data_IF_785123211070
#
_entry.id   IF_785123211070
#
_cell.length_a   1.000
_cell.length_b   1.000
_cell.length_c   1.000
_cell.angle_alpha   90.00
_cell.angle_beta   90.00
_cell.angle_gamma   90.00
#
_symmetry.space_group_name_H-M   'P 1'
#
loop_
_entity.id
_entity.type
_entity.pdbx_description
1 polymer ?
#
# COMPACT_ATOMS: atom_id res chain seq x y z
N UNK A 1 -11.95 -28.15 20.69
CA UNK A 1 -12.58 -26.29 19.82
C UNK A 1 -14.11 -26.87 20.00
N UNK A 2 -14.73 -26.20 20.73
CA UNK A 2 -16.02 -25.67 20.98
C UNK A 2 -16.96 -25.39 19.86
N UNK A 3 -17.67 -26.34 18.73
CA UNK A 3 -18.51 -25.77 17.92
C UNK A 3 -19.11 -24.73 18.25
N UNK A 4 -18.86 -24.01 16.83
CA UNK A 4 -19.30 -22.10 17.11
C UNK A 4 -20.84 -22.53 17.54
N UNK A 5 -20.89 -21.42 18.32
CA UNK A 5 -22.79 -21.36 18.74
C UNK A 5 -23.31 -20.80 17.84
N UNK A 6 -24.90 -21.49 17.73
CA UNK A 6 -25.81 -21.17 16.87
C UNK A 6 -25.51 -19.41 16.27
N UNK A 7 -25.65 -18.94 15.26
CA UNK A 7 -25.57 -18.01 14.85
C UNK A 7 -26.63 -16.97 15.56
N UNK A 8 -26.48 -15.51 16.47
CA UNK A 8 -26.94 -14.79 16.91
C UNK A 8 -28.14 -13.77 15.92
N UNK A 9 -27.93 -13.79 14.91
CA UNK A 9 -28.40 -13.38 13.95
C UNK A 9 -27.85 -13.48 12.21
N UNK A 10 -28.49 -13.67 11.30
CA UNK A 10 -28.26 -14.17 10.35
C UNK A 10 -28.12 -12.64 9.21
N UNK A 11 -27.34 -12.12 9.58
CA UNK A 11 -27.16 -10.71 8.25
C UNK A 11 -26.61 -11.15 6.80
N UNK A 12 -26.25 -12.02 6.47
CA UNK A 12 -25.33 -12.36 4.97
C UNK A 12 -26.61 -12.71 4.00
N UNK A 13 -27.91 -12.58 4.10
CA UNK A 13 -28.96 -12.98 3.51
C UNK A 13 -29.09 -11.84 2.21
N UNK A 14 -28.77 -12.46 0.86
CA UNK A 14 -28.42 -11.53 -0.10
C UNK A 14 -28.01 -10.33 0.13
N UNK A 15 -26.25 -10.36 0.59
CA UNK A 15 -24.85 -9.96 0.75
C UNK A 15 -24.40 -10.58 0.00
N UNK A 16 -23.09 -9.48 -0.64
CA UNK A 16 -21.85 -10.22 -1.08
C UNK A 16 -20.99 -9.69 -0.26
N UNK A 17 -19.81 -10.58 -0.27
CA UNK A 17 -18.74 -10.82 0.83
C UNK A 17 -17.58 -10.73 0.03
N UNK A 18 -16.35 -9.95 0.79
CA UNK A 18 -15.46 -9.95 0.76
C UNK A 18 -14.69 -9.55 1.90
N UNK A 19 -13.03 -10.54 1.99
CA UNK A 19 -12.55 -10.41 3.45
C UNK A 19 -11.84 -9.49 4.01
N UNK A 20 -12.09 -8.08 3.14
CA UNK A 20 -11.36 -6.95 3.92
C UNK A 20 -10.96 -6.17 2.72
N UNK A 21 -10.86 -5.05 2.64
CA UNK A 21 -10.62 -4.16 1.83
C UNK A 21 -8.85 -4.02 2.36
N UNK A 22 -8.00 -3.37 1.03
CA UNK A 22 -6.84 -3.50 1.32
C UNK A 22 -5.97 -2.38 1.30
N UNK A 23 -5.41 -1.52 1.88
CA UNK A 23 -4.56 -0.40 1.64
C UNK A 23 -3.01 -0.33 1.47
N UNK A 24 -2.49 -0.98 0.37
CA UNK A 24 -1.50 -1.02 -0.11
C UNK A 24 -0.02 -0.04 0.42
N UNK A 25 -0.38 0.99 0.49
CA UNK A 25 0.32 1.79 0.47
C UNK A 25 -0.54 3.54 1.48
N UNK A 26 -0.40 2.93 2.84
CA UNK A 26 -1.10 4.09 3.59
C UNK A 26 0.45 4.72 4.92
N UNK A 27 -0.02 5.85 5.22
CA UNK A 27 0.43 6.67 6.23
C UNK A 27 -0.38 6.90 7.53
N UNK A 28 -0.67 5.97 8.36
CA UNK A 28 -1.35 6.14 9.03
C UNK A 28 -0.95 7.57 10.29
N UNK A 29 0.01 7.56 10.57
CA UNK A 29 0.89 8.51 11.25
C UNK A 29 0.92 10.11 10.89
N UNK A 30 0.31 10.05 9.37
CA UNK A 30 0.28 11.48 8.82
C UNK A 30 -1.37 12.30 9.18
N UNK A 31 -2.39 11.60 9.23
CA UNK A 31 -3.61 11.67 9.06
C UNK A 31 -3.62 13.27 9.23
N UNK A 32 -4.25 13.44 8.05
CA UNK A 32 -4.49 14.75 7.20
C UNK A 32 -5.01 16.16 8.01
N UNK A 33 -4.75 15.88 9.39
CA UNK A 33 -3.91 17.34 10.38
C UNK A 33 -3.64 17.30 11.15
N UNK A 34 -1.91 17.92 11.00
CA UNK A 34 -1.13 18.12 12.00
C UNK A 34 -0.89 16.83 13.02
N UNK A 35 -0.84 15.46 12.09
CA UNK A 35 -0.71 14.49 13.55
C UNK A 35 1.15 15.03 14.00
N UNK A 36 0.91 15.30 15.21
CA UNK A 36 2.38 15.52 15.98
C UNK A 36 3.41 14.37 16.06
N UNK A 37 4.67 14.51 15.58
CA UNK A 37 5.33 12.88 16.01
C UNK A 37 4.91 12.64 17.37
N UNK A 38 4.42 11.23 17.26
CA UNK A 38 4.60 10.16 18.26
C UNK A 38 2.49 10.43 18.72
N UNK A 39 1.88 10.87 17.89
CA UNK A 39 0.45 10.95 17.99
C UNK A 39 -0.18 9.49 17.95
N UNK A 40 0.19 9.08 19.24
CA UNK A 40 -0.20 7.39 18.93
C UNK A 40 -1.96 7.64 18.99
N UNK A 41 -2.25 8.52 19.64
CA UNK A 41 -3.83 8.51 19.77
C UNK A 41 -4.85 8.80 18.59
N UNK A 42 -3.63 9.70 17.56
CA UNK A 42 -4.84 10.27 16.71
C UNK A 42 -4.31 8.66 15.28
N UNK A 43 -2.99 8.33 15.23
CA UNK A 43 -3.29 7.04 14.56
C UNK A 43 -4.09 5.94 14.80
N UNK A 44 -4.40 5.84 15.87
CA UNK A 44 -5.04 4.60 16.52
C UNK A 44 -6.64 4.94 16.08
N UNK A 45 -6.92 6.52 16.01
CA UNK A 45 -8.29 6.94 15.46
C UNK A 45 -8.92 6.49 13.90
N UNK A 46 -7.15 6.91 13.17
CA UNK A 46 -6.96 6.54 11.62
C UNK A 46 -7.44 5.34 11.36
N UNK A 47 -7.01 4.56 12.29
CA UNK A 47 -7.09 2.89 12.30
C UNK A 47 -8.45 2.50 12.23
N UNK A 48 -9.08 2.88 13.77
CA UNK A 48 -10.30 2.20 13.60
C UNK A 48 -11.25 2.93 12.86
N UNK A 49 -11.10 4.27 12.18
CA UNK A 49 -11.77 4.91 11.06
C UNK A 49 -12.05 3.95 9.68
N UNK A 50 -10.56 3.40 9.06
CA UNK A 50 -10.58 2.47 7.91
C UNK A 50 -11.00 1.37 8.48
N UNK A 51 -10.88 0.66 9.51
CA UNK A 51 -11.53 -0.42 10.23
C UNK A 51 -13.12 -0.80 10.17
N UNK A 52 -13.81 0.55 10.24
CA UNK A 52 -15.43 0.72 10.14
C UNK A 52 -15.20 1.36 8.87
N UNK A 53 -14.57 1.25 7.67
CA UNK A 53 -14.99 1.44 6.09
C UNK A 53 -14.74 0.20 5.49
N UNK A 54 -14.80 -1.18 5.90
CA UNK A 54 -14.06 -2.50 5.95
C UNK A 54 -13.04 -2.71 5.68
N UNK A 55 -11.72 -1.97 5.66
CA UNK A 55 -9.88 -2.04 5.78
C UNK A 55 -9.73 -3.02 6.88
N UNK A 56 -9.45 -4.18 6.32
CA UNK A 56 -8.64 -5.38 6.96
C UNK A 56 -7.50 -5.34 6.94
N UNK A 57 -6.49 -4.90 5.87
CA UNK A 57 -5.26 -5.25 5.94
C UNK A 57 -4.30 -3.47 5.29
N UNK A 58 -3.80 -3.35 6.30
CA UNK A 58 -3.22 -2.00 6.19
C UNK A 58 -1.14 -2.59 5.90
N UNK A 59 -0.81 -1.77 4.61
CA UNK A 59 0.65 -1.27 4.36
C UNK A 59 0.97 -0.55 4.76
N UNK A 60 1.50 -0.49 5.75
CA UNK A 60 2.24 0.88 6.29
C UNK A 60 3.43 1.61 5.83
N UNK A 61 3.31 2.31 4.93
CA UNK A 61 4.83 2.83 4.09
C UNK A 61 5.91 3.56 4.74
N UNK A 62 5.49 3.78 6.29
CA UNK A 62 6.23 4.50 7.03
C UNK A 62 6.16 5.45 7.16
N UNK A 63 6.29 6.43 7.61
CA UNK A 63 6.72 7.97 8.45
C UNK A 63 8.25 8.44 8.66
N UNK A 64 8.01 9.23 9.54
CA UNK A 64 9.44 9.93 9.88
C UNK A 64 9.94 9.69 11.82
N UNK A 65 8.91 8.57 12.22
CA UNK A 65 9.51 8.24 13.43
C UNK A 65 8.22 6.42 13.29
N UNK A 66 8.43 6.18 14.73
CA UNK A 66 7.95 4.54 14.74
C UNK A 66 6.67 4.26 15.24
N UNK A 67 5.55 5.64 14.97
CA UNK A 67 4.51 5.22 15.49
C UNK A 67 3.35 4.53 15.41
N UNK A 68 3.47 3.82 14.31
CA UNK A 68 2.29 2.87 13.91
C UNK A 68 3.47 1.22 14.02
N UNK A 69 4.20 1.46 14.22
CA UNK A 69 4.80 0.06 15.04
C UNK A 69 4.57 0.31 16.29
N UNK A 70 4.54 1.18 16.43
CA UNK A 70 3.90 1.56 18.42
C UNK A 70 1.91 1.40 18.59
N UNK A 71 1.62 1.50 17.39
CA UNK A 71 -0.17 1.25 17.40
C UNK A 71 -0.39 -0.17 17.01
N UNK A 72 0.35 -0.82 16.55
CA UNK A 72 0.24 -2.71 16.30
C UNK A 72 0.33 -2.91 17.68
N UNK A 73 1.67 -2.47 18.65
CA UNK A 73 1.59 -3.31 20.11
C UNK A 73 0.06 -2.87 21.01
N UNK A 74 0.74 -1.71 20.72
CA UNK A 74 -0.83 -0.71 21.84
C UNK A 74 -2.25 -1.53 21.70
N UNK A 75 -3.08 -1.20 20.56
CA UNK A 75 -4.08 -1.57 19.59
C UNK A 75 -4.44 -2.62 19.92
N UNK A 76 -5.23 -3.41 20.56
CA UNK A 76 -5.77 -4.75 20.40
C UNK A 76 -6.23 -4.64 18.97
N UNK A 77 -5.91 -5.83 18.35
CA UNK A 77 -6.22 -6.69 17.16
C UNK A 77 -7.26 -6.46 16.61
N UNK A 78 -8.62 -6.74 17.48
CA UNK A 78 -9.73 -6.94 17.58
C UNK A 78 -10.74 -5.30 16.77
N UNK A 79 -10.04 -4.20 17.23
CA UNK A 79 -10.30 -2.58 17.42
C UNK A 79 -9.65 -2.16 16.24
N UNK A 80 -8.43 -2.57 15.55
CA UNK A 80 -8.20 -2.07 14.16
C UNK A 80 -7.69 -3.37 13.04
N UNK A 81 -7.28 -2.66 11.57
CA UNK A 81 -7.18 -3.72 10.53
C UNK A 81 -6.12 -4.24 11.15
N UNK A 82 -5.72 -5.35 10.36
CA UNK A 82 -4.31 -6.23 10.10
C UNK A 82 -3.73 -4.73 9.96
N UNK A 83 -2.03 -5.03 10.27
CA UNK A 83 -1.06 -3.58 9.81
C UNK A 83 0.35 -4.30 9.84
N UNK A 84 0.60 -4.22 8.45
CA UNK A 84 2.09 -4.31 8.74
C UNK A 84 2.74 -2.94 8.47
N UNK A 85 3.84 -2.41 9.16
CA UNK A 85 4.76 -1.36 9.12
C UNK A 85 6.16 -1.08 8.26
N UNK A 86 6.49 -0.20 7.68
CA UNK A 86 8.18 0.64 7.16
C UNK A 86 8.76 0.89 8.39
N UNK A 87 8.33 1.19 9.67
CA UNK A 87 8.34 2.00 10.47
C UNK A 87 9.25 3.66 10.07
N UNK A 88 10.57 3.89 10.05
CA UNK A 88 10.98 5.29 9.47
C UNK A 88 11.72 4.38 8.00
N UNK A 89 11.30 5.73 6.94
CA UNK A 89 11.55 5.60 5.85
C UNK A 89 13.00 6.01 5.77
N UNK A 90 14.03 4.83 4.88
CA UNK A 90 15.22 5.68 4.33
C UNK A 90 15.34 6.33 3.07
N UNK A 91 15.75 7.40 3.13
CA UNK A 91 16.25 8.30 1.95
C UNK A 91 17.89 8.48 1.86
N UNK A 92 18.40 9.60 1.35
CA UNK A 92 19.38 10.66 1.03
C UNK A 92 19.06 11.58 1.53
N UNK A 93 20.76 12.37 1.98
CA UNK A 93 20.28 13.53 2.25
C UNK A 93 19.69 14.30 1.09
N UNK A 94 19.21 15.63 1.05
CA UNK A 94 18.06 16.06 0.28
C UNK A 94 17.41 15.06 -0.60
N UNK A 95 17.13 13.70 -0.40
CA UNK A 95 16.00 12.99 -1.13
C UNK A 95 15.28 12.76 -0.57
N UNK A 96 14.47 13.54 0.17
CA UNK A 96 12.93 13.58 0.45
C UNK A 96 12.51 14.63 1.41
N UNK A 97 11.39 14.79 2.09
CA UNK A 97 11.05 15.62 2.46
C UNK A 97 12.15 16.08 3.56
N UNK A 98 12.54 17.33 4.00
CA UNK A 98 13.58 17.39 5.56
C UNK A 98 12.69 17.00 6.75
N UNK A 99 13.80 16.30 7.55
CA UNK A 99 13.15 15.40 8.96
C UNK A 99 12.05 14.82 8.84
N UNK A 100 11.69 14.05 7.69
CA UNK A 100 11.04 12.36 7.44
C UNK A 100 11.50 11.66 6.81
N UNK A 101 12.39 11.46 6.92
CA UNK A 101 13.70 10.17 6.89
C UNK A 101 14.60 9.89 7.27
N UNK A 102 15.35 9.26 7.34
CA UNK A 102 16.44 8.84 8.10
C UNK A 102 17.41 8.75 6.41
N UNK A 103 18.37 9.94 6.77
CA UNK A 103 19.44 9.80 5.69
C UNK A 103 20.40 8.58 5.69
N UNK A 104 20.53 7.88 4.44
CA UNK A 104 21.69 6.88 4.92
C UNK A 104 23.21 7.56 4.42
N UNK A 105 24.22 7.38 4.38
CA UNK A 105 25.42 7.73 4.04
C UNK A 105 25.59 7.09 2.75
N UNK A 106 26.49 7.31 1.88
CA UNK A 106 26.82 6.29 0.91
C UNK A 106 27.99 5.07 1.62
N UNK A 107 27.23 4.16 0.55
CA UNK A 107 28.02 2.72 0.79
C UNK A 107 27.59 2.33 2.89
N UNK A 108 26.55 2.69 3.16
CA UNK A 108 25.71 2.38 4.20
C UNK A 108 24.16 1.67 4.40
N UNK A 109 23.64 1.61 2.53
CA UNK A 109 22.41 1.44 2.87
C UNK A 109 22.07 -0.31 3.49
N UNK A 110 22.85 -1.31 3.16
CA UNK A 110 22.44 -2.73 3.85
C UNK A 110 22.52 -2.75 5.08
N UNK A 111 23.67 -1.60 6.00
CA UNK A 111 23.20 -1.60 7.29
C UNK A 111 22.23 -0.92 8.16
N UNK A 112 21.44 0.42 7.33
CA UNK A 112 20.70 0.80 7.48
C UNK A 112 19.07 0.02 6.69
N UNK A 113 19.54 -0.87 6.33
CA UNK A 113 18.22 -1.83 6.02
C UNK A 113 17.92 -2.93 6.85
N UNK A 114 19.03 -3.34 7.21
CA UNK A 114 19.27 -4.52 8.38
C UNK A 114 18.41 -3.72 9.75
N UNK A 115 18.91 -2.45 10.20
CA UNK A 115 18.12 -1.70 11.52
C UNK A 115 17.01 -1.43 11.07
N UNK A 116 16.54 -0.43 9.76
CA UNK A 116 14.59 -0.40 9.59
C UNK A 116 14.10 -1.65 9.73
N UNK A 117 14.83 -2.82 9.37
CA UNK A 117 14.22 -4.22 9.12
C UNK A 117 13.70 -4.52 10.70
N UNK A 118 14.64 -4.47 11.49
CA UNK A 118 14.66 -4.77 12.97
C UNK A 118 13.50 -3.66 14.09
N UNK A 119 13.64 -2.58 13.33
CA UNK A 119 12.91 -1.28 13.98
C UNK A 119 11.22 -1.59 13.40
N UNK A 120 11.17 -2.03 12.29
CA UNK A 120 9.44 -2.21 11.49
C UNK A 120 9.14 -3.19 11.84
N UNK A 121 8.18 -3.28 11.26
CA UNK A 121 6.59 -4.08 11.32
C UNK A 121 6.71 -5.06 10.08
N UNK A 122 7.54 -5.90 9.62
CA UNK A 122 7.92 -6.80 7.88
C UNK A 122 8.04 -6.04 6.77
N UNK A 123 8.03 -4.76 6.56
CA UNK A 123 8.72 -3.94 5.81
C UNK A 123 9.72 -2.83 6.01
N UNK A 124 10.28 -2.62 5.25
CA UNK A 124 11.72 -1.57 5.11
C UNK A 124 10.83 -0.68 4.34
N UNK A 125 11.03 0.73 3.94
CA UNK A 125 10.75 1.90 2.85
C UNK A 125 11.83 2.75 2.42
N UNK A 126 12.23 2.39 1.19
CA UNK A 126 13.10 3.10 0.33
C UNK A 126 12.60 4.39 -0.25
N UNK A 127 12.83 5.73 -0.21
CA UNK A 127 12.80 6.76 -1.38
C UNK A 127 13.63 6.58 -2.59
N UNK A 128 13.36 6.20 -3.39
CA UNK A 128 14.12 5.30 -4.62
C UNK A 128 14.42 6.63 -5.32
N UNK A 129 13.97 7.89 -5.45
CA UNK A 129 14.25 8.80 -6.06
C UNK A 129 13.61 10.40 -5.22
N UNK A 130 13.71 11.56 -5.79
CA UNK A 130 13.46 12.46 -5.39
C UNK A 130 13.84 13.31 -6.61
N UNK A 131 12.43 14.47 -6.62
CA UNK A 131 12.24 15.86 -7.41
C UNK A 131 13.67 16.85 -7.04
N UNK A 132 15.04 16.98 -7.93
CA UNK A 132 15.45 17.73 -7.36
C UNK A 132 15.36 19.40 -8.41
N UNK A 133 15.81 20.69 -7.52
CA UNK A 133 15.12 21.64 -8.76
C UNK A 133 16.07 22.02 -9.72
N UNK A 134 15.37 22.39 -10.54
CA UNK A 134 15.58 22.49 -12.19
C UNK A 134 16.44 21.18 -12.93
N UNK A 135 16.08 19.81 -11.99
CA UNK A 135 16.30 18.82 -12.41
C UNK A 135 15.41 17.74 -12.92
N UNK A 136 14.47 17.74 -11.83
CA UNK A 136 13.31 16.69 -11.83
C UNK A 136 13.50 15.74 -10.50
N UNK A 137 12.92 14.27 -10.97
CA UNK A 137 13.16 13.45 -9.98
C UNK A 137 14.66 12.85 -10.68
N UNK A 138 15.56 12.35 -9.44
CA UNK A 138 16.74 11.76 -9.40
C UNK A 138 16.63 10.22 -8.68
N UNK A 139 17.20 9.31 -9.18
CA UNK A 139 17.56 8.30 -8.14
C UNK A 139 18.48 8.85 -7.18
N UNK A 140 17.97 8.23 -6.11
CA UNK A 140 18.55 8.28 -4.80
C UNK A 140 19.47 7.10 -4.35
N UNK A 141 19.55 6.04 -4.99
CA UNK A 141 20.02 5.03 -4.70
C UNK A 141 20.51 4.38 -6.06
N UNK A 142 21.80 3.85 -6.26
CA UNK A 142 22.66 3.08 -7.24
C UNK A 142 21.23 1.45 -7.16
N UNK A 143 21.69 0.67 -8.40
CA UNK A 143 20.69 -0.70 -8.26
C UNK A 143 21.26 -1.62 -7.39
N UNK A 144 22.84 -1.16 -7.27
CA UNK A 144 23.50 -2.19 -6.14
C UNK A 144 23.07 -2.12 -5.23
N UNK A 145 23.08 -0.40 -4.27
CA UNK A 145 22.21 -0.28 -3.18
C UNK A 145 20.96 -0.79 -2.59
N UNK A 146 20.39 -0.70 -4.01
CA UNK A 146 18.83 -1.40 -3.35
C UNK A 146 19.21 -2.61 -3.42
N UNK A 147 20.02 -3.45 -4.45
CA UNK A 147 20.18 -5.03 -4.02
C UNK A 147 20.67 -5.86 -2.49
N UNK A 148 21.42 -4.67 -2.46
CA UNK A 148 22.29 -4.64 -0.71
C UNK A 148 21.52 -4.65 0.06
N UNK A 149 20.03 -3.52 0.20
CA UNK A 149 18.96 -3.21 1.23
C UNK A 149 18.19 -4.20 1.06
N UNK A 150 18.30 -5.13 0.06
CA UNK A 150 17.02 -6.04 -0.69
C UNK A 150 17.66 -7.59 0.12
N UNK A 151 18.99 -7.75 0.06
CA UNK A 151 19.62 -8.36 0.51
C UNK A 151 19.48 -8.43 2.47
N UNK A 152 19.43 -7.26 3.10
CA UNK A 152 19.79 -6.90 4.40
C UNK A 152 18.16 -7.35 4.65
N UNK A 153 17.58 -6.36 4.09
CA UNK A 153 16.17 -6.84 4.50
C UNK A 153 15.59 -8.73 4.74
N UNK A 154 15.94 -9.15 4.19
CA UNK A 154 15.85 -10.34 3.73
C UNK A 154 16.11 -11.38 4.77
N UNK A 155 17.28 -11.05 5.04
CA UNK A 155 17.99 -11.73 6.44
C UNK A 155 17.52 -11.29 7.88
N UNK A 156 16.72 -9.91 7.89
CA UNK A 156 15.79 -10.00 8.87
C UNK A 156 14.09 -10.56 8.51
N UNK A 157 13.90 -11.52 7.51
CA UNK A 157 12.42 -11.39 7.36
C UNK A 157 11.38 -10.18 6.62
N UNK A 158 12.08 -8.87 6.49
CA UNK A 158 11.27 -7.87 6.00
C UNK A 158 11.44 -8.08 4.33
N UNK A 159 10.22 -7.17 4.51
CA UNK A 159 10.08 -7.24 2.77
C UNK A 159 10.38 -5.43 2.42
N UNK A 160 10.85 -5.24 0.93
CA UNK A 160 11.18 -4.19 1.00
C UNK A 160 10.57 -3.46 -0.53
N UNK A 161 9.51 -2.10 0.07
CA UNK A 161 9.36 -1.17 -0.54
C UNK A 161 9.71 0.51 -1.24
N UNK A 162 9.57 0.55 -2.77
CA UNK A 162 10.42 1.59 -3.01
C UNK A 162 9.36 2.80 -3.98
N UNK A 163 9.51 3.74 -3.22
CA UNK A 163 8.94 4.92 -4.48
C UNK A 163 9.79 5.63 -5.44
N UNK A 164 9.25 5.47 -6.42
CA UNK A 164 9.88 5.38 -7.38
C UNK A 164 8.70 6.18 -8.53
N UNK A 165 9.30 7.39 -9.42
CA UNK A 165 8.75 8.70 -9.87
C UNK A 165 9.57 8.84 -11.40
N UNK A 166 10.78 8.42 -11.31
CA UNK A 166 11.85 8.97 -11.90
C UNK A 166 11.87 7.49 -12.66
N UNK A 167 11.99 8.08 -14.40
CA UNK A 167 11.59 6.87 -15.36
C UNK A 167 12.56 5.73 -15.21
N UNK A 168 13.52 5.71 -14.54
CA UNK A 168 14.59 5.02 -14.73
C UNK A 168 14.94 3.68 -13.44
N UNK A 169 14.29 4.39 -12.55
CA UNK A 169 14.13 3.74 -10.99
C UNK A 169 13.03 2.55 -10.46
N UNK A 170 11.70 2.99 -11.45
CA UNK A 170 11.23 1.44 -11.35
C UNK A 170 11.88 0.04 -11.83
N UNK A 171 12.68 -0.16 -12.85
CA UNK A 171 13.38 -1.02 -13.41
C UNK A 171 14.72 -1.18 -12.81
N UNK A 172 15.07 -0.38 -12.14
CA UNK A 172 16.05 -0.87 -11.15
C UNK A 172 15.61 -1.51 -10.11
N UNK A 173 14.65 -1.07 -9.09
CA UNK A 173 14.31 -1.62 -8.10
C UNK A 173 13.37 -2.97 -8.18
N UNK A 174 13.36 -3.47 -9.77
CA UNK A 174 12.50 -4.14 -10.11
C UNK A 174 13.82 -5.87 -10.18
N UNK A 175 15.11 -5.26 -10.69
CA UNK A 175 16.66 -6.10 -11.22
C UNK A 175 16.62 -5.98 -9.81
N UNK A 176 16.90 -5.10 -8.81
CA UNK A 176 17.52 -5.18 -7.66
C UNK A 176 16.01 -6.01 -6.57
N UNK A 177 14.96 -6.82 -7.23
CA UNK A 177 14.55 -7.89 -6.43
C UNK A 177 13.42 -7.51 -5.51
N UNK A 178 13.18 -5.87 -5.15
CA UNK A 178 12.07 -5.32 -4.44
C UNK A 178 11.06 -5.48 -4.20
N UNK A 179 10.09 -6.41 -3.28
CA UNK A 179 9.32 -6.64 -2.98
C UNK A 179 7.76 -5.83 -3.46
N UNK A 180 7.93 -4.31 -3.19
CA UNK A 180 6.97 -3.75 -3.79
C UNK A 180 7.50 -2.46 -4.25
N UNK A 181 6.28 -1.47 -5.56
CA UNK A 181 6.82 -0.90 -6.36
C UNK A 181 6.06 0.08 -5.81
N UNK A 182 6.19 1.44 -5.27
CA UNK A 182 5.06 2.51 -5.48
C UNK A 182 5.32 3.10 -5.88
N UNK A 183 4.14 3.65 -6.49
CA UNK A 183 3.51 4.52 -7.96
C UNK A 183 4.01 3.81 -9.01
N UNK A 184 5.21 3.72 -9.42
CA UNK A 184 5.86 2.68 -10.60
C UNK A 184 5.31 3.12 -11.58
N UNK A 185 5.54 4.89 -11.84
CA UNK A 185 4.64 5.18 -13.17
C UNK A 185 5.44 5.05 -14.48
N UNK A 186 6.82 4.60 -14.69
CA UNK A 186 7.05 4.10 -15.71
C UNK A 186 8.20 2.93 -15.62
N UNK A 187 6.82 1.78 -14.88
CA UNK A 187 7.15 0.34 -14.99
C UNK A 187 7.41 0.36 -16.64
N UNK A 188 8.25 -0.66 -17.63
CA UNK A 188 8.18 -1.68 -18.42
C UNK A 188 7.43 -2.65 -18.52
N UNK A 189 6.75 -2.91 -20.01
CA UNK A 189 6.88 -4.15 -19.94
C UNK A 189 7.41 -5.39 -19.35
N UNK A 190 8.90 -5.39 -19.44
CA UNK A 190 9.53 -6.26 -19.18
C UNK A 190 9.85 -6.47 -17.37
N UNK A 191 9.44 -5.33 -16.69
CA UNK A 191 9.58 -4.68 -15.65
C UNK A 191 8.69 -5.47 -14.98
N UNK A 192 7.13 -5.71 -15.38
CA UNK A 192 5.97 -6.17 -15.11
C UNK A 192 5.87 -7.75 -15.34
N UNK A 193 6.49 -8.37 -16.21
CA UNK A 193 7.40 -9.42 -16.52
C UNK A 193 7.70 -10.43 -15.30
N UNK A 194 8.94 -9.80 -14.88
CA UNK A 194 9.70 -9.52 -13.91
C UNK A 194 9.23 -9.32 -12.49
N UNK A 195 8.39 -8.66 -12.02
CA UNK A 195 7.70 -8.15 -11.23
C UNK A 195 6.37 -9.70 -10.23
N UNK A 196 5.86 -9.95 -11.48
CA UNK A 196 4.90 -10.49 -11.72
C UNK A 196 5.80 -11.92 -11.56
N UNK A 197 6.21 -12.56 -12.27
CA UNK A 197 7.20 -14.01 -11.82
C UNK A 197 7.91 -14.28 -10.27
N UNK A 198 7.35 -13.36 -9.51
CA UNK A 198 8.32 -13.28 -8.15
C UNK A 198 6.74 -13.51 -7.24
N UNK A 199 6.00 -12.99 -8.13
CA UNK A 199 4.82 -12.26 -6.79
C UNK A 199 5.26 -10.77 -6.20
N UNK A 200 5.50 -10.12 -7.07
CA UNK A 200 5.67 -8.85 -6.12
C UNK A 200 4.74 -7.72 -6.49
N UNK A 201 4.60 -6.57 -6.06
CA UNK A 201 3.25 -5.72 -5.61
C UNK A 201 4.19 -4.62 -6.26
N UNK A 202 2.87 -4.12 -7.61
CA UNK A 202 2.41 -2.54 -7.69
C UNK A 202 1.29 -1.80 -7.13
N UNK A 203 1.73 -0.74 -6.59
CA UNK A 203 0.54 -0.08 -5.59
C UNK A 203 0.51 1.38 -6.49
N UNK A 204 -0.06 1.52 -7.30
CA UNK A 204 -0.55 2.90 -8.61
C UNK A 204 -0.39 4.03 -8.00
N UNK A 205 -1.17 4.08 -6.62
CA UNK A 205 -1.70 5.30 -6.29
C UNK A 205 -2.00 6.47 -7.05
N UNK A 206 -2.83 6.33 -8.17
CA UNK A 206 -3.20 7.24 -9.25
C UNK A 206 -4.09 8.35 -8.40
N UNK A 207 -4.49 8.21 -7.91
CA UNK A 207 -5.31 9.51 -6.63
C UNK A 207 -4.08 10.35 -6.26
N UNK A 208 -3.24 10.16 -5.73
CA UNK A 208 -2.15 10.96 -5.19
C UNK A 208 -1.78 11.64 -6.84
N UNK A 209 -1.44 10.14 -7.27
CA UNK A 209 -0.26 11.57 -8.65
C UNK A 209 -1.33 12.54 -9.35
N UNK A 210 -2.78 12.46 -9.20
CA UNK A 210 -4.16 13.16 -9.81
C UNK A 210 -3.51 14.56 -8.65
N UNK A 211 -4.07 14.10 -7.59
CA UNK A 211 -3.82 15.38 -6.52
C UNK A 211 -2.38 16.25 -6.66
N UNK A 212 -1.30 15.58 -7.03
CA UNK A 212 -0.31 16.24 -7.20
C UNK A 212 0.25 16.96 -8.59
N UNK A 213 -0.50 16.62 -9.52
CA UNK A 213 -0.55 16.69 -10.40
C UNK A 213 -1.46 18.29 -10.71
N UNK A 214 -2.48 18.12 -10.71
CA UNK A 214 -3.27 19.31 -9.65
C UNK A 214 -2.76 20.19 -8.57
N UNK A 215 -1.50 20.27 -8.24
CA UNK A 215 -1.10 20.92 -7.19
C UNK A 215 0.35 21.44 -8.47
N UNK A 216 0.63 20.77 -8.68
CA UNK A 216 2.09 21.65 -9.24
C UNK A 216 1.50 22.32 -10.96
N UNK A 217 0.12 22.08 -11.54
CA UNK A 217 -0.76 22.48 -12.73
C UNK A 217 0.35 21.54 -13.98
N UNK A 218 -0.79 21.16 -14.36
CA UNK A 218 -0.63 20.01 -15.49
C UNK A 218 0.42 20.79 -16.63
N UNK A 219 0.79 21.96 -16.81
CA UNK A 219 1.26 22.72 -18.27
C UNK A 219 3.10 22.72 -17.29
N UNK A 220 3.33 22.19 -15.62
CA UNK A 220 4.87 22.43 -15.47
C UNK A 220 5.10 21.49 -15.74
N UNK A 221 6.20 21.42 -16.10
CA UNK A 221 7.54 20.52 -16.40
C UNK A 221 7.33 18.73 -15.12
N UNK A 222 7.02 19.27 -14.08
CA UNK A 222 6.43 18.24 -13.24
C UNK A 222 5.18 17.65 -13.24
N UNK A 223 3.95 18.40 -13.61
CA UNK A 223 2.39 18.11 -13.97
C UNK A 223 2.46 16.96 -15.36
N UNK A 224 3.73 17.25 -16.26
CA UNK A 224 3.54 16.91 -17.57
C UNK A 224 4.03 15.25 -17.54
N UNK A 225 5.51 15.15 -16.41
CA UNK A 225 5.68 13.92 -16.52
C UNK A 225 4.69 13.14 -15.80
N UNK A 226 4.25 13.44 -14.77
CA UNK A 226 3.37 12.76 -13.50
C UNK A 226 1.78 12.50 -14.40
N UNK A 227 1.44 13.26 -15.83
CA UNK A 227 0.59 12.90 -16.51
C UNK A 227 0.91 11.71 -17.39
N UNK A 228 2.42 11.81 -18.03
CA UNK A 228 2.70 10.62 -18.74
C UNK A 228 3.01 9.54 -17.70
N UNK A 229 3.26 9.59 -16.72
CA UNK A 229 3.45 8.68 -15.45
C UNK A 229 2.22 7.86 -15.38
N UNK A 230 0.86 8.89 -15.44
CA UNK A 230 -0.61 7.83 -15.32
C UNK A 230 -0.88 7.28 -16.25
N UNK A 231 -0.99 7.60 -17.56
CA UNK A 231 -0.97 7.22 -18.67
C UNK A 231 -0.31 5.72 -19.04
N UNK A 232 0.49 5.77 -18.44
CA UNK A 232 1.94 4.76 -18.90
C UNK A 232 1.45 3.38 -17.66
N UNK A 233 1.10 4.11 -16.24
CA UNK A 233 -0.02 3.33 -15.47
C UNK A 233 -1.23 2.49 -16.16
N UNK A 234 -1.66 3.09 -16.90
CA UNK A 234 -3.59 2.98 -17.38
C UNK A 234 -2.89 1.91 -18.63
N UNK A 235 -1.91 1.82 -19.29
CA UNK A 235 -1.59 1.25 -20.33
C UNK A 235 -1.05 -0.19 -20.18
N UNK A 236 -0.56 -0.37 -18.40
CA UNK A 236 -0.18 -1.47 -18.20
C UNK A 236 -0.59 -2.25 -16.87
N UNK A 237 -1.82 -1.50 -16.39
CA UNK A 237 -2.66 -2.43 -15.59
C UNK A 237 -3.05 -3.57 -15.97
N UNK A 238 -3.52 -3.78 -17.34
CA UNK A 238 -4.12 -5.05 -17.91
C UNK A 238 -2.82 -6.10 -17.86
N UNK A 239 -1.78 -5.74 -18.53
CA UNK A 239 -0.69 -6.87 -18.48
C UNK A 239 0.17 -7.01 -17.35
N UNK A 240 0.09 -6.26 -16.41
CA UNK A 240 0.45 -6.75 -14.99
C UNK A 240 -0.57 -7.71 -14.12
N UNK A 241 -1.69 -7.37 -14.13
CA UNK A 241 -2.29 -8.39 -13.95
C UNK A 241 -2.63 -9.99 -14.54
N UNK A 242 -2.48 -9.77 -15.92
CA UNK A 242 -2.27 -11.06 -16.65
C UNK A 242 -0.58 -11.51 -16.00
N UNK A 243 0.38 -11.09 -16.01
CA UNK A 243 1.55 -11.28 -15.48
C UNK A 243 1.61 -11.50 -14.14
N UNK A 244 0.29 -11.91 -13.08
CA UNK A 244 0.88 -12.11 -12.07
C UNK A 244 1.50 -11.08 -10.79
N UNK A 245 1.23 -9.88 -11.24
CA UNK A 245 1.99 -8.86 -10.45
C UNK A 245 0.59 -8.90 -9.53
N UNK A 246 0.97 -8.53 -8.11
CA UNK A 246 -0.18 -8.45 -7.40
C UNK A 246 -0.63 -6.83 -7.12
N UNK A 247 -1.28 -6.48 -7.97
CA UNK A 247 -1.78 -4.98 -8.01
C UNK A 247 -2.80 -4.96 -6.81
N UNK A 248 -2.15 -3.69 -6.17
CA UNK A 248 -2.40 -3.01 -5.18
C UNK A 248 -3.33 -2.04 -4.64
N UNK A 249 -4.47 -1.45 -4.06
CA UNK A 249 -5.11 -0.22 -3.96
C UNK A 249 -3.79 0.34 -2.97
N UNK A 250 -4.07 1.62 -2.63
CA UNK A 250 -3.40 2.87 -1.87
C UNK A 250 -3.59 3.77 -1.65
N UNK A 251 -4.09 4.80 -0.39
CA UNK A 251 -4.62 5.76 -0.63
C UNK A 251 -3.25 6.58 -0.74
N UNK A 252 -2.08 6.57 -0.27
CA UNK A 252 -0.79 7.88 0.33
C UNK A 252 -1.64 8.66 0.95
N UNK A 253 -1.15 10.00 0.22
CA UNK A 253 -1.59 10.86 1.16
C UNK A 253 -2.69 12.06 0.49
N UNK A 254 -2.85 11.23 -0.63
CA UNK A 254 -4.11 12.26 -1.34
C UNK A 254 -5.63 12.32 -0.43
N UNK A 255 -5.83 10.30 0.26
CA UNK A 255 -7.58 10.73 0.36
C UNK A 255 -6.97 9.72 1.88
N UNK A 256 -7.76 9.83 2.81
CA UNK A 256 -7.64 8.59 4.56
C UNK A 256 -7.45 7.18 3.54
N UNK A 257 -6.75 6.35 4.92
CA UNK A 257 -7.24 5.38 4.21
C UNK A 257 -8.86 4.57 4.33
N UNK A 258 -9.39 5.20 4.97
CA UNK A 258 -10.50 4.38 5.40
C UNK A 258 -11.33 4.92 3.74
N UNK A 259 -10.36 5.78 2.80
CA UNK A 259 -11.48 6.02 0.91
C UNK A 259 -10.96 5.05 0.06
N UNK A 260 -10.13 4.37 0.58
CA UNK A 260 -9.31 3.07 0.13
C UNK A 260 -10.31 2.60 -1.34
N UNK A 261 -11.47 2.41 -0.95
CA UNK A 261 -12.18 2.08 -2.18
C UNK A 261 -12.58 3.10 -3.54
N UNK A 262 -12.09 4.73 -3.13
CA UNK A 262 -11.69 5.38 -4.45
C UNK A 262 -10.67 5.22 -4.89
N UNK A 263 -9.67 4.85 -4.97
CA UNK A 263 -8.59 4.35 -5.40
C UNK A 263 -9.15 2.84 -6.33
N UNK A 264 -9.71 1.84 -5.51
CA UNK A 264 -10.30 1.12 -6.31
C UNK A 264 -11.23 1.40 -7.93
N UNK A 265 -12.26 2.86 -7.43
CA UNK A 265 -12.78 2.69 -8.39
C UNK A 265 -11.99 3.15 -9.77
N UNK A 266 -11.15 3.87 -9.10
CA UNK A 266 -10.26 4.63 -9.74
C UNK A 266 -9.20 4.27 -11.03
N UNK A 267 -9.28 3.00 -10.50
CA UNK A 267 -8.58 1.85 -11.67
C UNK A 267 -9.34 1.06 -12.44
N UNK A 268 -10.65 0.72 -12.08
CA UNK A 268 -11.62 0.43 -12.38
C UNK A 268 -12.37 1.66 -13.96
N UNK A 269 -11.74 3.00 -13.60
CA UNK A 269 -12.47 4.19 -14.54
C UNK A 269 -11.21 4.07 -15.36
N UNK A 270 -9.66 3.31 -14.73
CA UNK A 270 -8.83 4.16 -15.98
C UNK A 270 -8.93 2.57 -16.70
N UNK A 271 -9.59 1.84 -16.73
CA UNK A 271 -10.42 0.53 -17.56
C UNK A 271 -9.53 -1.30 -17.10
N UNK A 272 -9.09 -0.82 -15.89
CA UNK A 272 -8.98 -2.13 -14.49
C UNK A 272 -10.26 -2.82 -15.14
N UNK A 273 -10.15 -4.27 -15.53
CA UNK A 273 -11.28 -5.12 -15.20
C UNK A 273 -12.02 -5.41 -13.79
N UNK A 274 -12.78 -5.22 -13.57
CA UNK A 274 -13.88 -5.35 -12.40
C UNK A 274 -13.53 -6.48 -11.65
N UNK A 275 -13.30 -7.83 -12.19
CA UNK A 275 -12.73 -8.61 -11.38
C UNK A 275 -11.11 -8.42 -10.48
N UNK A 276 -10.64 -7.71 -11.46
CA UNK A 276 -8.87 -7.58 -11.28
C UNK A 276 -8.92 -6.61 -10.39
N UNK A 277 -9.91 -5.65 -9.79
CA UNK A 277 -10.09 -4.66 -9.10
C UNK A 277 -10.74 -5.21 -7.87
N UNK A 278 -11.52 -6.00 -8.11
CA UNK A 278 -11.68 -7.11 -6.62
C UNK A 278 -10.40 -7.60 -5.71
N UNK A 279 -9.64 -8.04 -6.59
CA UNK A 279 -8.89 -8.18 -6.42
C UNK A 279 -7.74 -7.66 -5.76
N UNK A 280 -7.32 -6.19 -6.29
CA UNK A 280 -6.41 -5.57 -6.11
C UNK A 280 -6.73 -4.52 -4.70
N UNK A 281 -7.85 -4.44 -4.65
CA UNK A 281 -8.52 -3.73 -3.31
C UNK A 281 -8.87 -5.03 -2.22
N UNK A 282 -8.87 -6.22 -1.92
CA UNK A 282 -8.79 -6.94 -1.51
C UNK A 282 -8.22 -8.37 -0.84
N UNK A 283 -8.24 -9.23 -2.04
CA UNK A 283 -7.65 -10.74 -1.81
C UNK A 283 -6.07 -10.46 -2.26
N UNK A 284 -5.10 -9.70 -3.36
CA UNK A 284 -4.21 -9.63 -3.53
C UNK A 284 -3.13 -9.64 -2.32
N UNK A 285 -3.64 -8.44 -1.58
CA UNK A 285 -2.84 -8.26 -0.23
C UNK A 285 -2.53 -8.99 0.70
N UNK A 286 -3.33 -9.82 0.94
CA UNK A 286 -3.44 -10.89 2.03
C UNK A 286 -2.31 -11.98 1.17
N UNK A 287 -2.56 -11.95 0.54
CA UNK A 287 -1.86 -12.95 -0.64
C UNK A 287 -0.48 -12.49 -0.57
N UNK A 288 -0.46 -11.72 -1.11
CA UNK A 288 1.23 -10.72 -1.30
C UNK A 288 2.13 -10.91 0.21
N UNK A 289 1.26 -10.89 1.15
CA UNK A 289 1.45 -11.06 2.77
C UNK A 289 1.93 -12.66 3.35
N UNK A 290 1.10 -13.18 2.31
CA UNK A 290 1.14 -14.76 2.90
C UNK A 290 0.01 -14.88 4.27
N UNK A 291 -1.08 -13.98 4.37
CA UNK A 291 -1.63 -13.85 5.04
C UNK A 291 -2.93 -14.76 4.83
N UNK A 292 -3.83 -15.62 5.48
CA UNK A 292 -4.83 -16.23 5.54
C UNK A 292 -6.39 -15.78 4.97
N UNK A 293 -6.23 -16.03 3.83
CA UNK A 293 -8.05 -15.04 3.29
C UNK A 293 -8.62 -16.24 3.02
N UNK A 294 -10.25 -15.94 3.12
CA UNK A 294 -11.18 -16.87 2.60
C UNK A 294 -11.97 -16.62 3.86
N UNK A 295 -12.95 -17.38 2.99
CA UNK A 295 -14.32 -18.12 4.15
C UNK A 295 -14.61 -19.41 4.23
N UNK A 296 -13.37 -20.05 3.73
CA UNK A 296 -13.65 -21.59 4.61
C UNK A 296 -13.46 -21.68 6.51
N UNK A 297 -13.61 -22.86 6.14
CA UNK A 297 -13.41 -23.58 7.44
C UNK A 297 -12.35 -22.79 8.35
N UNK A 298 -12.09 -22.48 9.37
CA UNK A 298 -10.41 -22.43 9.95
C UNK A 298 -9.95 -20.89 9.33
N UNK A 299 -10.91 -20.44 8.68
CA UNK A 299 -9.93 -18.74 7.75
C UNK A 299 -10.62 -17.72 9.24
N UNK A 300 -9.57 -17.11 9.09
CA UNK A 300 -10.31 -15.38 10.38
C UNK A 300 -11.69 -15.26 9.72
N UNK A 301 -12.66 -14.88 10.89
CA UNK A 301 -14.17 -14.72 11.05
C UNK A 301 -13.83 -12.86 10.35
N UNK A 302 -13.36 -12.80 9.16
CA UNK A 302 -13.39 -11.34 8.89
C UNK A 302 -14.55 -11.00 7.24
N UNK A 303 -15.03 -9.76 7.64
CA UNK A 303 -15.77 -10.12 6.34
C UNK A 303 -16.31 -8.18 6.11
N UNK A 304 -16.14 -7.91 4.65
CA UNK A 304 -17.08 -6.74 4.54
C UNK A 304 -18.07 -7.11 3.79
N UNK A 305 -19.39 -6.77 3.70
CA UNK A 305 -20.72 -6.88 3.22
C UNK A 305 -20.94 -6.25 2.57
N UNK A 306 -21.79 -6.14 1.15
CA UNK A 306 -22.11 -5.27 -0.14
C UNK A 306 -23.33 -5.50 -0.32
N UNK A 307 -24.18 -4.61 -0.45
CA UNK A 307 -25.85 -4.89 -0.92
C UNK A 307 -26.11 -4.82 -2.69
N UNK A 308 -24.94 -5.20 -3.03
CA UNK A 308 -24.60 -4.90 -4.57
C UNK A 308 -23.79 -6.20 -5.07
N UNK A 309 -23.70 -6.81 -5.82
CA UNK A 309 -22.16 -7.34 -6.54
C UNK A 309 -20.88 -6.27 -6.96
N UNK A 310 -20.18 -6.56 -5.92
CA UNK A 310 -19.00 -5.74 -6.13
C UNK A 310 -18.09 -5.82 -7.45
N UNK A 311 -18.50 -6.87 -8.61
CA UNK A 311 -18.01 -7.37 -9.58
C UNK A 311 -19.08 -6.57 -10.93
N UNK A 312 -20.04 -6.39 -10.53
CA UNK A 312 -20.91 -5.56 -11.34
C UNK A 312 -21.26 -4.41 -11.31
N UNK A 313 -20.91 -4.08 -9.77
CA UNK A 313 -20.92 -2.23 -9.52
C UNK A 313 -19.49 -2.16 -8.95
N UNK A 314 -18.51 -1.66 -9.08
CA UNK A 314 -17.53 -1.33 -8.29
C UNK A 314 -17.69 -0.45 -7.57
N UNK A 315 -18.49 0.33 -7.66
CA UNK A 315 -18.96 1.74 -7.12
C UNK A 315 -19.28 1.66 -5.45
N UNK A 316 -20.04 0.31 -4.98
CA UNK A 316 -20.82 -0.27 -4.02
C UNK A 316 -19.35 -0.63 -2.94
N UNK A 317 -18.28 -0.29 -3.59
CA UNK A 317 -16.96 -1.07 -2.36
C UNK A 317 -17.09 0.62 -1.39
N UNK A 318 -17.11 1.40 -1.75
CA UNK A 318 -17.35 2.69 -1.13
C UNK A 318 -18.43 2.92 0.14
N UNK A 319 -19.23 1.94 0.11
CA UNK A 319 -20.47 1.81 0.70
C UNK A 319 -20.54 0.55 1.19
N UNK A 320 -19.92 -0.24 2.44
CA UNK A 320 -20.29 -1.29 2.82
C UNK A 320 -21.87 -1.50 3.65
N UNK A 321 -22.03 -2.74 4.03
CA UNK A 321 -24.03 -2.58 4.36
C UNK A 321 -23.02 -3.29 5.56
N UNK A 322 -22.16 -3.76 5.87
CA UNK A 322 -21.50 -4.27 7.32
C UNK A 322 -19.95 -4.56 7.21
N UNK A 323 -19.64 -4.33 8.65
CA UNK A 323 -18.29 -4.82 8.53
C UNK A 323 -18.23 -6.01 9.85
N UNK A 324 -17.50 -7.11 9.18
CA UNK A 324 -17.09 -8.28 10.28
C UNK A 324 -15.63 -7.84 10.93
N UNK A 325 -15.19 -8.26 11.76
CA UNK A 325 -14.22 -7.98 12.43
C UNK A 325 -13.43 -9.34 13.58
N UNK A 326 -12.98 -10.58 13.18
CA UNK A 326 -13.13 -11.29 14.63
C UNK A 326 -14.33 -11.90 14.73
N UNK A 327 -15.45 -12.11 14.05
CA UNK A 327 -16.92 -12.68 14.37
C UNK A 327 -18.01 -11.72 14.93
N UNK A 328 -17.40 -10.31 14.92
CA UNK A 328 -18.26 -8.98 15.47
C UNK A 328 -18.17 -8.42 14.51
N UNK A 329 -19.64 -7.94 14.29
CA UNK A 329 -19.65 -6.67 13.54
C UNK A 329 -19.40 -5.17 14.38
N UNK A 330 -18.60 -4.30 13.72
CA UNK A 330 -17.79 -3.40 13.88
C UNK A 330 -18.27 -2.07 13.13
N UNK A 331 -19.04 -2.17 12.40
CA UNK A 331 -19.42 -1.18 11.62
C UNK A 331 -20.78 -1.93 10.52
#
# INVERSE_FOLDING_TARGET
MEPWGEPEEDISSGLWALPGLVDGHAHLAQGGVEIRPGDLDGAAALAKMALGAGVGLILDKGWRDLTVVHLIDKVPAAARPEIEAAGVVLTVESGFWEGFGRNVAPGDIGNMAAVAAGEGAGWIKLIGDWPRKGVGPVANFAEEELKEAVAAAREQEARVAVHTMAREVPSMAVRAGVDSIEHGLFLTDDDVEMLGARGGCWVPTVLQMEATIKQLGERSSGGRLLLEGVENVKARLATAVEAGVHVLTGTDLAIGTHQVASEAIRLWELGMAAPAVIEAVSWSGFRATGRPVGFDVGSPANAVLFSEDPVSNPRVLADPAAVIRMGRIVS
#
